data_IF_194106952599
#
_entry.id   IF_194106952599
#
_cell.length_a   1.000
_cell.length_b   1.000
_cell.length_c   1.000
_cell.angle_alpha   90.00
_cell.angle_beta   90.00
_cell.angle_gamma   90.00
#
_symmetry.space_group_name_H-M   'P 1'
#
loop_
_entity.id
_entity.type
_entity.pdbx_description
1 polymer ?
#
# COMPACT_ATOMS: atom_id res chain seq x y z
N UNK A 1 30.50 -32.16 29.89
CA UNK A 1 30.80 -30.97 28.81
C UNK A 1 30.01 -31.28 28.12
N UNK A 2 28.84 -30.51 27.33
CA UNK A 2 28.33 -30.88 26.22
C UNK A 2 28.39 -29.91 25.44
N UNK A 3 29.16 -30.08 24.23
CA UNK A 3 29.35 -28.84 23.29
C UNK A 3 28.10 -29.18 22.36
N UNK A 4 27.80 -27.53 22.38
CA UNK A 4 26.61 -26.90 21.70
C UNK A 4 27.07 -27.31 20.60
N UNK A 5 26.61 -27.89 19.03
CA UNK A 5 27.14 -27.73 18.04
C UNK A 5 27.17 -26.35 17.53
N UNK A 6 28.02 -25.50 17.10
CA UNK A 6 28.02 -24.24 16.35
C UNK A 6 27.14 -24.09 14.88
N UNK A 7 26.61 -25.52 14.61
CA UNK A 7 25.44 -25.45 13.60
C UNK A 7 24.24 -24.89 14.11
N UNK A 8 23.99 -24.69 15.06
CA UNK A 8 22.40 -23.84 15.51
C UNK A 8 22.35 -22.42 15.37
N UNK A 9 23.71 -22.01 15.54
CA UNK A 9 23.88 -20.52 15.47
C UNK A 9 23.91 -20.06 13.69
N UNK A 10 24.41 -20.74 13.16
CA UNK A 10 24.03 -20.31 11.48
C UNK A 10 23.21 -20.01 10.69
N UNK A 11 21.81 -21.06 11.51
CA UNK A 11 20.42 -20.93 11.00
C UNK A 11 19.60 -20.34 11.19
N UNK A 12 19.59 -19.60 12.65
CA UNK A 12 18.99 -18.16 13.16
C UNK A 12 19.11 -17.07 12.75
N UNK A 13 20.49 -16.70 11.77
CA UNK A 13 20.65 -15.81 11.48
C UNK A 13 19.88 -15.59 10.03
N UNK A 14 19.36 -16.76 9.30
CA UNK A 14 18.77 -16.31 8.21
C UNK A 14 17.09 -16.53 8.04
N UNK A 15 16.50 -16.56 9.40
CA UNK A 15 15.07 -16.64 9.65
C UNK A 15 14.49 -15.26 10.40
N UNK A 16 15.22 -13.89 9.83
CA UNK A 16 14.62 -12.87 10.26
C UNK A 16 13.90 -12.78 9.05
N UNK A 17 12.36 -12.38 9.36
CA UNK A 17 11.11 -12.33 8.23
C UNK A 17 11.83 -10.52 7.71
N UNK A 18 11.61 -10.25 5.57
CA UNK A 18 11.53 -9.04 5.53
C UNK A 18 10.78 -8.31 5.29
N UNK A 19 11.06 -7.50 5.29
CA UNK A 19 9.90 -5.80 5.39
C UNK A 19 10.27 -4.67 4.47
N UNK A 20 9.93 -4.78 3.27
CA UNK A 20 10.63 -3.79 2.26
C UNK A 20 9.78 -3.08 1.90
N UNK A 21 10.06 -1.54 1.65
CA UNK A 21 9.63 -0.12 1.72
C UNK A 21 10.05 -0.45 -0.17
N UNK A 22 9.10 -0.35 -0.97
CA UNK A 22 9.36 -0.18 -2.54
C UNK A 22 8.45 1.07 -2.94
N UNK A 23 9.14 2.10 -3.45
CA UNK A 23 8.19 3.01 -4.10
C UNK A 23 7.70 2.67 -5.86
N UNK A 24 6.41 1.84 -5.99
CA UNK A 24 5.91 1.17 -7.10
C UNK A 24 6.11 2.14 -8.42
N UNK A 25 6.56 1.70 -9.31
CA UNK A 25 6.37 2.65 -10.73
C UNK A 25 5.24 2.61 -11.30
N UNK A 26 4.73 3.32 -12.06
CA UNK A 26 3.35 2.88 -13.02
C UNK A 26 3.93 2.41 -14.22
N UNK A 27 3.21 1.19 -14.32
CA UNK A 27 3.21 0.00 -15.30
C UNK A 27 3.71 -1.56 -14.30
N UNK A 28 4.04 -1.08 -13.35
CA UNK A 28 4.60 -2.76 -12.88
C UNK A 28 3.35 -2.77 -12.11
N UNK A 29 2.87 -4.10 -11.65
CA UNK A 29 2.11 -5.09 -11.49
C UNK A 29 2.22 -5.89 -9.86
N UNK A 30 1.10 -5.53 -8.76
CA UNK A 30 1.37 -5.82 -7.62
C UNK A 30 0.98 -7.48 -7.25
N UNK A 31 2.06 -8.05 -7.87
CA UNK A 31 1.91 -9.35 -7.54
C UNK A 31 3.49 -9.85 -7.26
N UNK A 32 3.31 -11.41 -6.81
CA UNK A 32 4.30 -12.27 -6.57
C UNK A 32 4.89 -12.98 -7.74
N UNK A 33 4.23 -12.88 -8.67
CA UNK A 33 4.18 -13.88 -9.95
C UNK A 33 2.97 -13.05 -10.65
N UNK A 34 3.94 -13.02 -12.14
CA UNK A 34 2.92 -12.49 -13.74
C UNK A 34 3.54 -12.95 -14.66
N UNK A 35 2.58 -13.37 -15.65
CA UNK A 35 3.38 -14.03 -16.83
C UNK A 35 3.74 -13.06 -18.51
N UNK A 36 3.07 -11.89 -17.53
CA UNK A 36 3.06 -10.88 -18.77
C UNK A 36 4.03 -9.46 -18.35
N UNK A 37 3.67 -9.55 -17.33
CA UNK A 37 4.04 -8.05 -16.55
C UNK A 37 4.95 -8.01 -15.78
N UNK A 38 5.94 -7.28 -15.46
CA UNK A 38 6.72 -6.93 -14.42
C UNK A 38 6.49 -6.79 -13.51
N UNK A 39 6.24 -7.81 -12.34
CA UNK A 39 6.18 -7.31 -10.83
C UNK A 39 6.74 -7.23 -9.82
N UNK A 40 5.99 -6.17 -8.60
CA UNK A 40 6.67 -5.93 -7.73
C UNK A 40 7.66 -6.20 -6.89
N UNK A 41 7.81 -7.86 -7.25
CA UNK A 41 8.64 -8.56 -6.39
C UNK A 41 10.07 -8.77 -7.19
N UNK A 42 9.94 -8.68 -8.56
CA UNK A 42 10.91 -8.46 -9.91
C UNK A 42 11.69 -7.49 -9.28
N UNK A 43 11.21 -6.92 -9.07
CA UNK A 43 12.15 -4.99 -8.87
C UNK A 43 13.01 -5.59 -7.52
N UNK A 44 12.88 -6.40 -6.64
CA UNK A 44 13.83 -6.55 -5.28
C UNK A 44 14.46 -7.51 -5.66
N UNK A 45 13.96 -8.52 -6.75
CA UNK A 45 14.26 -10.37 -7.23
C UNK A 45 15.86 -10.42 -6.70
N UNK A 46 16.49 -9.73 -7.53
CA UNK A 46 18.52 -9.89 -7.27
C UNK A 46 18.48 -9.69 -5.84
N UNK A 47 18.27 -8.87 -5.26
CA UNK A 47 19.24 -8.59 -3.77
C UNK A 47 18.31 -9.51 -2.66
N UNK A 48 17.22 -10.53 -2.99
CA UNK A 48 16.29 -11.56 -2.31
C UNK A 48 16.07 -12.81 -2.78
N UNK A 49 17.17 -13.17 -3.46
CA UNK A 49 17.03 -14.68 -4.83
C UNK A 49 16.54 -15.76 -4.36
N UNK A 50 16.65 -15.77 -2.85
CA UNK A 50 16.47 -16.78 -1.82
C UNK A 50 14.71 -17.02 -0.95
N UNK A 51 13.95 -15.47 -1.32
CA UNK A 51 13.03 -15.48 -0.13
C UNK A 51 11.89 -15.25 -1.02
N UNK A 52 11.27 -15.97 -0.28
CA UNK A 52 9.48 -15.92 -1.44
C UNK A 52 8.72 -14.92 -0.75
N UNK A 53 9.29 -13.34 -1.44
CA UNK A 53 8.72 -11.96 -0.87
C UNK A 53 7.21 -11.61 -1.31
N UNK A 54 6.11 -11.55 -0.95
CA UNK A 54 4.79 -11.10 -1.67
C UNK A 54 4.22 -9.60 -1.01
N UNK A 55 3.43 -8.75 -1.79
CA UNK A 55 2.95 -7.11 -1.52
C UNK A 55 1.73 -7.52 -0.51
N UNK A 56 2.50 -7.14 0.70
CA UNK A 56 1.46 -6.54 1.65
C UNK A 56 0.22 -5.65 1.44
N UNK A 57 -0.67 -6.01 0.14
CA UNK A 57 -1.34 -5.13 -0.09
C UNK A 57 -1.35 -4.78 -1.88
N UNK A 58 -2.72 -4.23 -2.24
CA UNK A 58 -2.40 -4.10 -3.96
C UNK A 58 -2.34 -2.77 -4.18
N UNK A 59 -1.49 -2.29 -5.11
CA UNK A 59 -2.02 -1.18 -6.25
C UNK A 59 -2.00 -1.70 -7.38
N UNK A 60 -3.06 -0.84 -8.16
CA UNK A 60 -2.92 -1.29 -9.42
C UNK A 60 -2.07 -1.08 -10.27
N UNK A 61 -2.10 -0.94 -11.84
CA UNK A 61 -0.59 -1.19 -12.64
C UNK A 61 -0.39 0.24 -12.86
N UNK A 62 -1.53 0.82 -12.69
CA UNK A 62 -1.61 2.65 -13.18
C UNK A 62 -1.11 3.65 -11.68
N UNK A 63 -0.89 2.90 -10.97
CA UNK A 63 -0.91 3.39 -9.48
C UNK A 63 0.44 3.35 -9.09
N UNK A 64 0.73 4.23 -8.36
CA UNK A 64 2.12 4.23 -7.71
C UNK A 64 2.36 4.49 -6.29
N UNK A 65 3.64 4.92 -5.72
CA UNK A 65 4.10 4.78 -4.39
C UNK A 65 4.38 3.67 -3.54
N UNK A 66 4.09 3.72 -1.87
CA UNK A 66 4.43 2.90 -1.14
C UNK A 66 3.75 1.28 -1.56
N UNK A 67 4.34 0.16 -2.00
CA UNK A 67 4.08 -0.80 -1.42
C UNK A 67 5.30 -1.29 -0.56
N UNK A 68 4.32 -2.60 -0.01
CA UNK A 68 5.10 -2.97 1.71
C UNK A 68 5.36 -4.49 0.84
N UNK A 69 6.55 -5.04 0.68
CA UNK A 69 7.00 -6.40 0.37
C UNK A 69 7.35 -7.22 1.77
N UNK A 70 7.12 -7.98 2.07
CA UNK A 70 6.89 -9.31 3.00
C UNK A 70 7.22 -10.77 2.75
N UNK A 71 7.86 -11.34 3.91
CA UNK A 71 7.51 -12.85 3.67
C UNK A 71 7.32 -13.00 5.00
N UNK A 72 6.69 -12.01 6.11
CA UNK A 72 5.73 -12.32 7.14
C UNK A 72 4.37 -12.34 6.55
N UNK A 73 3.73 -13.49 6.81
CA UNK A 73 2.13 -13.69 6.38
C UNK A 73 1.21 -13.54 7.11
N UNK A 74 1.63 -13.51 8.57
CA UNK A 74 0.71 -12.34 9.84
C UNK A 74 0.86 -11.10 9.72
N UNK A 75 2.12 -10.49 9.37
CA UNK A 75 1.69 -9.55 9.43
C UNK A 75 0.62 -8.58 8.38
N UNK A 76 1.51 -9.43 6.72
CA UNK A 76 0.28 -9.01 5.86
C UNK A 76 -0.73 -9.60 6.02
N UNK A 77 -1.66 -10.61 6.40
CA UNK A 77 -2.45 -10.97 7.22
C UNK A 77 -3.43 -9.25 7.91
N UNK A 78 -2.37 -8.78 9.00
CA UNK A 78 -3.23 -7.87 9.68
C UNK A 78 -3.12 -6.84 8.83
N UNK A 79 -2.39 -6.26 8.17
CA UNK A 79 -2.47 -4.99 7.37
C UNK A 79 -3.39 -4.98 6.63
N UNK A 80 -3.76 -6.37 6.08
CA UNK A 80 -4.85 -6.39 4.99
C UNK A 80 -6.25 -6.49 5.53
N UNK A 81 -6.54 -7.07 6.40
CA UNK A 81 -7.66 -7.28 7.41
C UNK A 81 -8.58 -6.49 7.58
N UNK A 82 -9.42 -6.33 6.92
CA UNK A 82 -11.06 -5.13 7.38
C UNK A 82 -11.19 -4.74 8.93
N UNK A 83 -11.02 -5.75 9.83
CA UNK A 83 -11.25 -6.09 11.00
C UNK A 83 -10.01 -5.35 11.47
N UNK A 84 -9.17 -5.05 10.91
CA UNK A 84 -7.76 -4.26 11.64
C UNK A 84 -8.24 -2.73 10.87
N UNK A 85 -8.43 -1.99 9.61
CA UNK A 85 -8.84 -0.84 9.80
C UNK A 85 -7.47 -0.14 9.51
N UNK A 86 -6.74 -0.95 9.32
CA UNK A 86 -5.06 0.02 8.62
C UNK A 86 -5.17 0.89 8.20
N UNK A 87 -5.07 1.88 8.26
CA UNK A 87 -5.12 3.89 7.37
C UNK A 87 -4.14 3.53 6.24
N UNK A 88 -4.56 3.84 5.41
CA UNK A 88 -3.72 3.64 4.31
C UNK A 88 -4.33 5.40 3.60
N UNK A 89 -3.17 6.36 3.28
CA UNK A 89 -3.34 7.50 2.75
C UNK A 89 -2.54 7.99 1.28
N UNK A 90 -3.69 8.46 0.34
CA UNK A 90 -3.23 8.58 -0.76
C UNK A 90 -2.91 9.92 -1.72
N UNK A 91 -2.14 10.51 -2.12
CA UNK A 91 -2.44 11.63 -3.00
C UNK A 91 -3.12 11.09 -4.79
N UNK A 92 -4.23 12.32 -4.63
CA UNK A 92 -4.97 11.67 -5.69
C UNK A 92 -5.11 12.60 -7.00
N UNK A 93 -4.68 12.49 -8.10
CA UNK A 93 -5.34 13.69 -8.96
C UNK A 93 -6.54 13.48 -9.82
N UNK A 94 -7.54 14.76 -9.97
CA UNK A 94 -8.57 14.53 -10.19
C UNK A 94 -9.04 15.31 -11.58
N UNK A 95 -9.85 14.84 -12.29
CA UNK A 95 -9.87 15.59 -13.52
C UNK A 95 -10.91 16.68 -13.46
N UNK A 96 -11.64 16.79 -12.43
CA UNK A 96 -12.50 17.67 -11.80
C UNK A 96 -12.45 18.43 -10.13
N UNK A 97 -12.55 19.40 -10.27
CA UNK A 97 -12.14 19.61 -9.06
C UNK A 97 -13.23 19.10 -7.44
N UNK A 98 -12.55 19.23 -6.18
CA UNK A 98 -13.32 18.27 -4.94
C UNK A 98 -14.46 19.29 -4.90
N UNK A 99 -15.43 18.57 -4.63
CA UNK A 99 -16.76 19.57 -3.91
C UNK A 99 -17.07 19.12 -2.76
N UNK A 100 -17.95 20.21 -1.64
CA UNK A 100 -18.42 19.80 -1.12
C UNK A 100 -19.09 18.48 -0.66
N UNK A 101 -20.21 17.79 -2.11
CA UNK A 101 -21.10 16.59 -2.38
C UNK A 101 -19.99 15.64 -1.86
N UNK A 102 -18.85 15.41 -2.69
CA UNK A 102 -17.73 14.51 -2.60
C UNK A 102 -16.93 14.35 -1.04
N UNK A 103 -16.91 15.68 -0.27
CA UNK A 103 -16.19 15.60 0.99
C UNK A 103 -17.37 14.67 1.96
N UNK A 104 -18.33 15.48 1.79
CA UNK A 104 -20.09 14.75 2.92
C UNK A 104 -19.86 13.36 2.45
N UNK A 105 -19.98 12.74 1.33
CA UNK A 105 -20.10 11.78 0.89
C UNK A 105 -19.17 10.47 1.37
N UNK A 106 -18.03 10.87 0.86
CA UNK A 106 -17.22 10.15 1.57
C UNK A 106 -16.95 10.21 3.01
N UNK A 107 -16.85 11.41 3.67
CA UNK A 107 -17.39 10.79 5.18
C UNK A 107 -18.94 10.04 5.57
N UNK A 108 -19.78 9.89 5.17
CA UNK A 108 -21.03 9.65 5.23
C UNK A 108 -20.76 7.59 4.53
N UNK A 109 -19.91 7.49 3.80
CA UNK A 109 -19.59 6.27 3.39
C UNK A 109 -20.71 6.20 1.46
N UNK A 110 -19.73 5.96 0.60
CA UNK A 110 -20.12 6.15 -0.92
C UNK A 110 -20.93 4.77 -0.87
N UNK A 111 -22.31 4.85 -1.65
CA UNK A 111 -22.47 3.65 -2.32
C UNK A 111 -22.75 3.57 -3.34
N UNK A 112 -22.01 2.51 -3.82
CA UNK A 112 -21.69 2.59 -5.13
C UNK A 112 -22.64 2.10 -6.78
N UNK A 113 -22.52 2.53 -7.53
CA UNK A 113 -23.81 1.83 -8.46
C UNK A 113 -24.04 0.60 -8.66
N UNK A 114 -23.16 -0.44 -8.43
CA UNK A 114 -23.72 -2.00 -7.95
C UNK A 114 -24.09 -2.13 -6.88
N UNK A 115 -24.43 -1.02 -5.73
CA UNK A 115 -25.48 -1.40 -5.12
C UNK A 115 -24.04 -1.67 -3.77
N UNK A 116 -22.77 -1.94 -3.35
CA UNK A 116 -21.79 -1.97 -2.58
C UNK A 116 -21.47 -0.61 -1.65
N UNK A 117 -21.93 -0.60 -0.52
CA UNK A 117 -21.43 0.48 0.53
C UNK A 117 -20.35 0.44 0.75
N UNK A 118 -18.99 1.79 0.63
CA UNK A 118 -17.69 1.70 0.66
C UNK A 118 -17.85 2.24 2.43
N UNK A 119 -16.68 1.68 3.33
CA UNK A 119 -17.16 2.46 4.42
C UNK A 119 -16.52 3.68 4.67
N UNK A 120 -17.05 4.84 5.40
CA UNK A 120 -16.42 5.90 5.71
C UNK A 120 -15.00 6.33 5.68
N UNK A 121 -14.59 7.52 4.53
CA UNK A 121 -13.40 7.97 4.29
C UNK A 121 -12.95 9.25 4.15
N UNK A 122 -11.83 9.64 4.60
CA UNK A 122 -11.62 11.03 4.25
C UNK A 122 -11.12 11.44 2.95
N UNK A 123 -11.21 12.92 2.29
CA UNK A 123 -10.62 13.20 1.53
C UNK A 123 -10.96 14.86 1.84
N UNK A 124 -9.67 15.42 1.66
CA UNK A 124 -8.92 16.92 1.70
C UNK A 124 -8.31 17.45 0.62
N UNK A 125 -8.51 18.71 0.34
CA UNK A 125 -7.87 19.24 -0.53
C UNK A 125 -6.59 19.55 -0.24
N UNK A 126 -5.20 19.00 -1.92
CA UNK A 126 -3.98 19.86 -1.19
C UNK A 126 -3.66 20.94 -1.84
N UNK A 127 -4.28 21.01 -3.27
CA UNK A 127 -3.95 22.03 -3.63
C UNK A 127 -5.64 23.68 -3.92
N UNK A 128 -5.17 24.67 -4.14
CA UNK A 128 -6.07 25.75 -4.03
C UNK A 128 -7.46 25.07 -5.08
N UNK A 129 -6.75 24.67 -6.22
CA UNK A 129 -7.64 24.46 -7.61
C UNK A 129 -8.29 22.96 -6.88
N UNK A 130 -8.18 22.17 -6.13
CA UNK A 130 -8.88 21.13 -5.76
C UNK A 130 -8.93 20.05 -6.35
N UNK A 131 -7.74 20.55 -7.68
CA UNK A 131 -7.73 18.96 -8.32
C UNK A 131 -6.53 17.73 -7.72
N UNK A 132 -6.06 18.61 -6.99
CA UNK A 132 -5.58 17.34 -5.89
C UNK A 132 -5.59 17.42 -4.31
N UNK A 133 -5.99 15.96 -4.00
CA UNK A 133 -6.66 15.72 -2.61
C UNK A 133 -5.87 14.77 -2.29
N UNK A 134 -5.73 14.81 -1.08
CA UNK A 134 -5.58 13.45 0.13
C UNK A 134 -7.12 12.15 0.44
N UNK A 135 -6.69 11.16 0.24
CA UNK A 135 -7.68 10.53 1.03
C UNK A 135 -6.92 9.83 1.59
N UNK A 136 -7.87 9.51 2.63
CA UNK A 136 -7.77 8.41 3.96
C UNK A 136 -8.39 7.14 3.96
N UNK A 137 -8.22 6.00 3.60
CA UNK A 137 -9.50 4.76 3.46
C UNK A 137 -8.59 4.09 4.67
N UNK A 138 -9.37 3.21 5.46
CA UNK A 138 -9.10 2.13 6.27
C UNK A 138 -9.84 0.51 6.12
N UNK A 139 -10.07 1.06 4.15
CA UNK A 139 -10.75 -0.59 3.64
C UNK A 139 -9.70 -0.51 2.62
N UNK A 140 -9.59 -1.35 2.30
CA UNK A 140 -8.96 -2.13 0.84
C UNK A 140 -9.96 -2.96 -0.40
N UNK A 141 -10.70 -1.89 -0.91
CA UNK A 141 -11.62 -2.48 -2.21
C UNK A 141 -11.01 -2.54 -3.51
N UNK A 142 -11.23 -3.13 -4.35
CA UNK A 142 -10.57 -3.22 -5.73
C UNK A 142 -11.17 -2.23 -6.41
N UNK A 143 -10.35 -1.12 -6.70
CA UNK A 143 -10.59 -0.06 -7.67
C UNK A 143 -11.46 0.96 -6.88
N UNK A 144 -11.37 1.03 -5.43
CA UNK A 144 -11.88 1.60 -4.04
C UNK A 144 -12.29 3.18 -4.38
N UNK A 145 -11.14 3.86 -4.25
CA UNK A 145 -10.92 5.56 -4.98
C UNK A 145 -11.89 6.17 -6.15
N UNK A 146 -11.33 5.50 -7.43
CA UNK A 146 -11.90 5.23 -8.35
C UNK A 146 -13.08 5.27 -9.07
N UNK A 147 -13.90 4.11 -8.22
CA UNK A 147 -14.96 3.98 -8.10
C UNK A 147 -15.77 4.92 -7.59
N UNK A 148 -15.32 5.25 -5.53
CA UNK A 148 -16.04 6.45 -4.99
C UNK A 148 -16.10 7.95 -5.77
N UNK A 149 -14.88 8.00 -6.32
CA UNK A 149 -15.23 9.61 -6.96
C UNK A 149 -16.18 9.65 -8.15
N UNK A 150 -15.83 7.79 -8.97
CA UNK A 150 -17.24 7.54 -10.31
C UNK A 150 -18.22 7.80 -9.73
N UNK A 151 -18.88 7.46 -8.79
CA UNK A 151 -20.37 8.06 -8.25
C UNK A 151 -20.31 9.43 -8.13
N UNK A 152 -19.52 10.24 -8.16
CA UNK A 152 -19.88 11.58 -8.01
C UNK A 152 -19.35 12.01 -9.80
N UNK A 153 -19.22 11.20 -10.95
CA UNK A 153 -18.67 12.17 -12.32
C UNK A 153 -17.47 12.19 -12.63
N UNK A 154 -16.72 11.92 -11.22
CA UNK A 154 -14.81 12.39 -11.20
C UNK A 154 -14.61 11.48 -11.27
N UNK A 155 -13.23 11.45 -12.30
CA UNK A 155 -12.49 10.78 -12.58
C UNK A 155 -11.13 10.89 -11.76
N UNK A 156 -10.36 9.62 -11.94
CA UNK A 156 -8.77 9.71 -11.39
C UNK A 156 -8.45 9.49 -12.26
N UNK A 157 -7.12 10.44 -12.61
CA UNK A 157 -5.75 10.86 -13.14
C UNK A 157 -4.72 9.94 -12.87
N UNK A 158 -4.54 10.08 -11.42
CA UNK A 158 -3.07 9.76 -11.21
C UNK A 158 -3.36 9.57 -9.19
N UNK A 159 -2.69 8.08 -9.09
CA UNK A 159 -3.14 7.55 -7.55
C UNK A 159 -1.92 7.63 -7.09
N UNK A 160 -1.09 8.14 -6.20
CA UNK A 160 -0.15 7.56 -5.22
C UNK A 160 -0.67 7.35 -3.77
N UNK A 161 0.23 5.97 -3.11
CA UNK A 161 0.09 5.54 -2.18
C UNK A 161 0.95 6.58 -1.19
N UNK A 162 0.99 7.10 -0.18
CA UNK A 162 1.98 7.65 0.48
C UNK A 162 2.29 7.34 2.00
N UNK A 163 1.27 6.47 2.43
CA UNK A 163 1.74 5.78 3.60
C UNK A 163 0.31 4.35 4.10
N UNK A 164 1.10 3.70 4.23
CA UNK A 164 0.53 2.42 5.38
C UNK A 164 0.75 2.61 6.58
N UNK A 165 -0.39 2.08 7.43
CA UNK A 165 -0.13 2.12 9.23
C UNK A 165 0.36 3.48 9.48
N UNK A 166 0.46 4.50 9.30
CA UNK A 166 1.30 5.08 9.84
C UNK A 166 2.99 5.91 9.17
N UNK A 167 3.23 4.93 8.61
CA UNK A 167 4.90 4.66 8.00
C UNK A 167 4.64 5.34 6.70
N UNK A 168 5.24 6.47 6.57
CA UNK A 168 5.40 7.06 5.13
C UNK A 168 6.43 6.47 4.57
N UNK A 169 5.80 6.24 3.04
CA UNK A 169 6.73 6.32 1.71
C UNK A 169 8.29 7.67 2.13
N UNK A 170 9.34 7.11 2.37
CA UNK A 170 10.36 7.58 2.23
C UNK A 170 11.02 8.53 0.79
N UNK A 171 10.57 9.87 0.93
CA UNK A 171 10.67 10.79 0.16
C UNK A 171 11.79 10.78 -0.78
N UNK A 172 13.24 9.92 -0.28
CA UNK A 172 14.38 9.77 -0.98
C UNK A 172 14.45 8.15 -1.86
N UNK A 173 13.07 7.50 -1.80
CA UNK A 173 13.51 6.75 -2.64
C UNK A 173 12.50 7.20 -4.19
N UNK A 174 13.32 7.38 -5.11
CA UNK A 174 12.59 7.35 -6.66
C UNK A 174 11.86 6.42 -7.10
N UNK A 175 10.85 6.43 -7.97
CA UNK A 175 10.32 5.11 -8.17
C UNK A 175 10.75 3.99 -8.92
N UNK A 176 10.76 2.74 -8.65
CA UNK A 176 11.60 1.60 -8.52
C UNK A 176 12.80 1.28 -7.40
N UNK A 177 12.89 2.08 -6.90
CA UNK A 177 13.81 2.20 -5.75
C UNK A 177 13.08 1.46 -4.26
N UNK A 178 13.42 0.65 -3.36
CA UNK A 178 13.23 0.66 -2.22
C UNK A 178 14.41 0.23 -0.90
N UNK A 179 13.81 0.05 -0.10
CA UNK A 179 14.87 0.01 0.87
C UNK A 179 14.41 -0.74 2.55
N UNK A 180 14.98 -1.46 3.19
CA UNK A 180 14.16 -2.16 3.83
C UNK A 180 13.26 -1.10 5.51
N UNK A 181 12.61 -1.54 5.88
CA UNK A 181 12.25 -0.86 7.04
C UNK A 181 12.98 -1.13 8.22
N UNK A 182 13.16 0.23 8.84
CA UNK A 182 13.44 0.48 10.47
C UNK A 182 12.56 -0.87 11.49
N UNK A 183 13.21 -1.02 12.16
CA UNK A 183 12.64 -1.73 13.31
C UNK A 183 11.86 -1.35 13.66
N UNK A 184 11.58 0.16 14.37
CA UNK A 184 10.21 1.33 14.72
C UNK A 184 9.22 1.18 13.68
N UNK A 185 9.51 1.13 12.18
CA UNK A 185 8.73 1.16 11.42
C UNK A 185 7.79 -0.34 10.92
N UNK A 186 8.82 -1.10 11.06
CA UNK A 186 8.29 -2.41 11.86
C UNK A 186 6.92 -2.35 12.65
N UNK A 187 7.13 -1.92 14.30
CA UNK A 187 6.48 -2.11 15.02
C UNK A 187 5.53 -0.81 15.09
N UNK A 188 5.75 -0.06 14.44
CA UNK A 188 4.08 0.66 14.02
C UNK A 188 3.05 0.09 13.14
N UNK A 189 3.63 -0.90 12.25
CA UNK A 189 3.34 -1.49 11.32
C UNK A 189 2.17 -2.69 12.20
N UNK A 190 2.79 -3.55 13.68
CA UNK A 190 2.31 -4.25 14.17
C UNK A 190 1.25 -3.41 15.49
N UNK A 191 2.08 -2.18 16.15
CA UNK A 191 1.04 -1.64 17.35
C UNK A 191 -0.16 -0.74 16.61
N UNK A 192 -1.22 -1.12 17.13
CA UNK A 192 -2.51 -0.58 16.80
C UNK A 192 -3.36 0.08 18.29
#
# INVERSE_FOLDING_TARGET
AYEIPLRLLGSEMCIRDRYIMLNKPEGVVSASRDKKDTTVVDLVAADFPRRELFPAGRLDKTSTGFVLLTDDGALAHDILSPAHHVEKQYVVTLDTPLTDAMRRGFAAGVTLTDGETMAPAGVEPLTDDGLTVQVTLRQGVYHQIKRMFGVFDAGVNALHRESIGGVALDPALAPGQWRELTAEEVERLRTR
#
